data_IF_658936302817
#
_entry.id   IF_658936302817
#
_cell.length_a   1.000
_cell.length_b   1.000
_cell.length_c   1.000
_cell.angle_alpha   90.00
_cell.angle_beta   90.00
_cell.angle_gamma   90.00
#
_symmetry.space_group_name_H-M   'P 1'
#
loop_
_entity.id
_entity.type
_entity.pdbx_description
1 polymer ?
#
# COMPACT_ATOMS: atom_id res chain seq x y z
N UNK A 1 38.11 19.04 -13.38
CA UNK A 1 36.96 18.52 -12.68
C UNK A 1 37.48 18.35 -11.39
N UNK A 2 38.59 17.62 -10.84
CA UNK A 2 38.87 17.32 -9.04
C UNK A 2 38.70 18.60 -8.15
N UNK A 3 38.99 20.08 -8.39
CA UNK A 3 38.77 21.28 -7.72
C UNK A 3 37.76 21.78 -7.87
N UNK A 4 36.52 21.34 -8.37
CA UNK A 4 35.19 21.49 -8.20
C UNK A 4 34.22 20.78 -7.69
N UNK A 5 34.46 19.58 -7.51
CA UNK A 5 33.93 18.68 -6.81
C UNK A 5 34.33 18.33 -5.13
N UNK A 6 35.61 18.19 -5.40
CA UNK A 6 35.90 19.01 -3.43
C UNK A 6 35.72 20.03 -2.91
N UNK A 7 35.45 20.84 -3.89
CA UNK A 7 34.68 22.42 -3.54
C UNK A 7 32.95 22.14 -2.85
N UNK A 8 32.37 21.70 -3.44
CA UNK A 8 31.28 20.89 -3.57
C UNK A 8 30.60 19.97 -2.84
N UNK A 9 31.21 19.28 -2.07
CA UNK A 9 31.46 17.63 -1.26
C UNK A 9 29.98 17.93 -0.41
N UNK A 10 30.11 18.94 1.00
CA UNK A 10 29.15 19.04 1.54
C UNK A 10 27.84 19.14 0.79
N UNK A 11 27.85 20.15 -0.43
CA UNK A 11 26.51 19.88 -1.42
C UNK A 11 25.73 18.93 -1.64
N UNK A 12 26.44 17.94 -2.07
CA UNK A 12 26.61 16.55 -2.58
C UNK A 12 26.14 15.36 -1.26
N UNK A 13 26.69 15.74 -0.13
CA UNK A 13 26.50 14.89 0.87
C UNK A 13 24.86 15.31 0.75
N UNK A 14 24.60 16.45 1.11
CA UNK A 14 22.93 17.04 1.38
C UNK A 14 22.32 16.69 0.48
N UNK A 15 22.45 16.50 -1.21
CA UNK A 15 21.84 15.99 -2.37
C UNK A 15 21.48 14.71 -1.85
N UNK A 16 22.27 13.92 -1.05
CA UNK A 16 22.50 12.48 -1.38
C UNK A 16 21.00 12.12 -0.13
N UNK A 17 21.42 12.85 0.95
CA UNK A 17 20.80 12.64 2.51
C UNK A 17 19.13 13.16 1.81
N UNK A 18 19.01 14.26 1.42
CA UNK A 18 17.63 14.40 0.95
C UNK A 18 16.76 13.69 0.35
N UNK A 19 17.66 13.02 -1.01
CA UNK A 19 17.26 12.21 -1.99
C UNK A 19 16.64 10.72 -0.94
N UNK A 20 17.86 10.36 -0.54
CA UNK A 20 17.47 9.14 0.24
C UNK A 20 16.22 9.48 1.40
N UNK A 21 15.81 10.43 2.14
CA UNK A 21 14.70 10.50 2.71
C UNK A 21 13.59 10.93 2.03
N UNK A 22 13.22 11.60 1.10
CA UNK A 22 12.61 11.54 0.17
C UNK A 22 11.80 9.68 -0.21
N UNK A 23 13.11 9.31 -0.84
CA UNK A 23 12.67 7.82 -1.25
C UNK A 23 12.23 6.87 -0.26
N UNK A 24 12.73 7.12 1.00
CA UNK A 24 12.92 6.39 1.92
C UNK A 24 11.07 7.00 2.46
N UNK A 25 10.27 8.15 2.55
CA UNK A 25 9.36 8.32 2.66
C UNK A 25 8.20 8.01 1.65
N UNK A 26 8.38 7.96 0.33
CA UNK A 26 7.37 7.69 -1.01
C UNK A 26 7.50 6.48 -0.55
N UNK A 27 9.01 5.47 -0.13
CA UNK A 27 8.02 3.83 -0.18
C UNK A 27 7.29 3.73 1.12
N UNK A 28 7.65 4.12 2.27
CA UNK A 28 6.31 4.33 3.30
C UNK A 28 4.72 4.45 2.80
N UNK A 29 4.83 6.09 2.27
CA UNK A 29 3.68 6.11 1.39
C UNK A 29 3.24 5.28 0.42
N UNK A 30 3.82 4.68 -0.12
CA UNK A 30 3.05 3.66 -1.71
C UNK A 30 3.29 2.39 -0.55
N UNK A 31 3.82 1.84 0.03
CA UNK A 31 3.65 0.86 1.21
C UNK A 31 1.95 0.66 1.98
N UNK A 32 1.65 1.83 2.32
CA UNK A 32 0.59 2.21 2.74
C UNK A 32 -0.95 2.40 2.27
N UNK A 33 -0.52 2.35 0.76
CA UNK A 33 -1.70 2.13 -0.16
C UNK A 33 -2.09 0.79 -0.60
N UNK A 34 -1.17 -0.49 -0.12
CA UNK A 34 -1.43 -1.78 -0.79
C UNK A 34 -2.53 -1.74 0.82
N UNK A 35 -3.75 -2.42 -0.09
CA UNK A 35 -4.92 -3.06 0.71
C UNK A 35 -4.20 -4.38 1.10
N UNK A 36 -4.52 -5.13 1.90
CA UNK A 36 -4.35 -6.42 2.38
C UNK A 36 -6.33 -6.92 2.12
N UNK A 37 -6.80 -6.85 1.50
CA UNK A 37 -8.17 -7.67 1.53
C UNK A 37 -8.38 -9.07 2.74
N UNK A 38 -9.27 -8.79 3.82
CA UNK A 38 -9.55 -9.61 4.90
C UNK A 38 -8.06 -9.92 5.50
N UNK A 39 -7.36 -8.70 5.66
CA UNK A 39 -6.00 -9.26 6.64
C UNK A 39 -5.18 -10.46 6.41
N UNK A 40 -5.41 -11.09 5.47
CA UNK A 40 -4.40 -12.14 4.60
C UNK A 40 -3.10 -11.84 4.42
N UNK A 41 -1.80 -12.64 4.01
CA UNK A 41 -0.97 -11.91 4.24
C UNK A 41 -0.58 -11.92 2.98
N UNK A 42 0.54 -10.80 2.75
CA UNK A 42 0.73 -10.39 0.95
C UNK A 42 1.02 -11.46 0.35
N UNK A 43 1.67 -12.66 0.87
CA UNK A 43 2.07 -13.97 0.03
C UNK A 43 0.74 -14.81 -0.40
N UNK A 44 -0.38 -14.18 -0.07
CA UNK A 44 -1.55 -14.71 -0.70
C UNK A 44 -1.71 -15.07 -2.08
N UNK A 45 -2.38 -16.28 -2.85
CA UNK A 45 -2.87 -16.14 -4.21
C UNK A 45 -4.44 -15.64 -4.49
N UNK A 46 -4.36 -14.87 -5.61
CA UNK A 46 -5.96 -14.70 -6.04
C UNK A 46 -6.15 -15.11 -7.58
N UNK A 47 -7.55 -15.41 -7.40
CA UNK A 47 -7.65 -16.42 -8.55
C UNK A 47 -9.36 -15.37 -8.92
N UNK A 48 -9.14 -15.49 -10.66
CA UNK A 48 -10.41 -15.05 -11.03
C UNK A 48 -10.81 -15.93 -12.03
N UNK A 49 -12.41 -15.85 -12.29
CA UNK A 49 -12.75 -17.05 -13.20
C UNK A 49 -12.85 -16.34 -14.56
N UNK A 50 -12.31 -17.40 -15.56
CA UNK A 50 -11.91 -17.47 -16.80
C UNK A 50 -13.14 -17.33 -17.47
N UNK A 51 -14.73 -17.43 -17.23
CA UNK A 51 -15.64 -17.27 -17.92
C UNK A 51 -16.44 -18.53 -16.94
N UNK A 52 -16.85 -19.07 -17.75
CA UNK A 52 -18.00 -20.71 -16.86
C UNK A 52 -17.39 -21.40 -15.77
N UNK A 53 -17.46 -21.04 -14.90
CA UNK A 53 -16.62 -21.85 -13.49
C UNK A 53 -17.38 -23.20 -13.95
N UNK A 54 -17.11 -23.92 -14.45
CA UNK A 54 -17.42 -25.57 -13.60
C UNK A 54 -18.08 -25.81 -12.71
N UNK A 55 -19.41 -26.23 -12.42
CA UNK A 55 -19.61 -26.55 -10.98
C UNK A 55 -18.84 -27.60 -10.49
N UNK A 56 -18.26 -27.52 -9.28
CA UNK A 56 -17.01 -28.61 -8.72
C UNK A 56 -17.62 -28.27 -6.86
N UNK A 57 -17.47 -29.02 -6.60
CA UNK A 57 -17.25 -29.05 -4.58
C UNK A 57 -15.94 -28.96 -4.35
N UNK A 58 -16.43 -28.33 -3.09
CA UNK A 58 -15.19 -27.69 -2.32
C UNK A 58 -14.51 -28.68 -1.43
N UNK A 59 -15.03 -30.32 -1.23
CA UNK A 59 -14.30 -31.10 -0.57
C UNK A 59 -12.70 -31.37 -1.16
N UNK A 60 -12.10 -30.47 -1.72
CA UNK A 60 -10.38 -30.92 -1.94
C UNK A 60 -10.01 -29.87 -0.86
N UNK A 61 -10.87 -28.79 0.08
CA UNK A 61 -9.97 -28.24 0.73
C UNK A 61 -10.09 -29.19 2.44
N UNK A 62 -11.24 -29.72 2.16
CA UNK A 62 -11.13 -30.01 3.84
C UNK A 62 -10.15 -31.25 4.43
N UNK A 63 -8.60 -31.72 3.66
CA UNK A 63 -7.62 -31.77 3.80
C UNK A 63 -6.53 -30.89 3.56
N UNK A 64 -6.78 -29.67 3.39
CA UNK A 64 -5.96 -28.80 3.33
C UNK A 64 -5.87 -27.63 4.64
N UNK A 65 -4.93 -27.31 4.89
CA UNK A 65 -4.89 -26.38 6.19
C UNK A 65 -4.77 -24.68 5.46
N UNK A 66 -5.40 -24.74 5.02
CA UNK A 66 -5.42 -22.88 4.18
C UNK A 66 -6.63 -22.52 4.89
N UNK A 67 -6.43 -21.00 4.56
CA UNK A 67 -7.42 -19.70 4.45
C UNK A 67 -8.36 -19.83 3.22
N UNK A 68 -9.05 -19.70 3.12
CA UNK A 68 -9.56 -19.25 1.49
C UNK A 68 -10.73 -18.55 2.08
N UNK A 69 -11.03 -17.45 0.87
CA UNK A 69 -12.25 -16.36 1.45
C UNK A 69 -12.37 -16.34 -0.47
N UNK A 70 -13.61 -16.43 -0.64
CA UNK A 70 -14.75 -16.25 -1.94
C UNK A 70 -15.28 -14.86 -1.76
N UNK A 71 -15.15 -13.92 -2.41
CA UNK A 71 -15.82 -12.71 -2.99
C UNK A 71 -17.01 -13.47 -3.75
N UNK A 72 -18.45 -13.02 -3.62
CA UNK A 72 -19.07 -13.39 -4.07
C UNK A 72 -19.91 -12.21 -5.34
N UNK A 73 -20.99 -12.07 -5.57
CA UNK A 73 -21.70 -11.36 -6.56
C UNK A 73 -22.31 -10.32 -5.62
N UNK A 74 -22.67 -11.09 -4.90
CA UNK A 74 -22.88 -10.02 -3.87
C UNK A 74 -22.13 -9.68 -2.45
N UNK A 75 -21.58 -8.27 -2.64
CA UNK A 75 -20.39 -7.71 -2.24
C UNK A 75 -20.71 -7.90 -0.47
N UNK A 76 -21.77 -8.39 -0.32
CA UNK A 76 -21.96 -8.31 1.30
C UNK A 76 -21.60 -10.02 1.64
N UNK A 77 -21.65 -10.78 1.04
CA UNK A 77 -21.96 -12.52 0.80
C UNK A 77 -20.55 -13.11 0.86
N UNK A 78 -19.40 -13.66 1.70
CA UNK A 78 -18.45 -13.76 1.45
C UNK A 78 -18.18 -15.20 1.50
N UNK A 79 -17.85 -15.84 0.87
CA UNK A 79 -17.60 -17.20 1.09
C UNK A 79 -16.04 -18.15 2.14
N UNK A 80 -16.26 -18.67 3.19
CA UNK A 80 -14.61 -18.48 3.60
C UNK A 80 -14.62 -20.18 4.41
N UNK A 81 -13.69 -20.56 4.02
CA UNK A 81 -12.65 -21.88 4.55
C UNK A 81 -11.83 -21.63 5.73
N UNK A 82 -12.08 -21.84 6.79
CA UNK A 82 -10.83 -21.10 8.09
C UNK A 82 -10.85 -22.40 8.91
N UNK A 83 -10.34 -23.57 8.74
CA UNK A 83 -10.51 -24.90 9.52
C UNK A 83 -9.17 -24.47 10.76
N UNK A 84 -8.73 -23.62 10.83
CA UNK A 84 -7.79 -23.25 11.79
C UNK A 84 -7.94 -21.80 12.72
N UNK A 85 -9.37 -21.56 12.22
CA UNK A 85 -9.66 -20.38 13.18
C UNK A 85 -9.01 -18.77 12.69
N UNK A 86 -8.53 -18.35 12.15
CA UNK A 86 -7.53 -17.48 11.57
C UNK A 86 -7.93 -16.47 12.41
N UNK A 87 -8.99 -16.05 11.76
CA UNK A 87 -10.11 -14.38 11.93
C UNK A 87 -10.76 -14.42 13.26
N UNK A 88 -10.95 -16.00 13.75
CA UNK A 88 -11.13 -15.70 15.53
C UNK A 88 -10.41 -15.16 16.61
N UNK A 89 -9.55 -16.06 16.30
CA UNK A 89 -8.07 -16.10 17.32
C UNK A 89 -7.76 -14.90 16.61
N UNK A 90 -7.58 -13.97 15.93
CA UNK A 90 -7.18 -12.46 15.66
C UNK A 90 -8.26 -11.76 15.72
N UNK A 91 -9.34 -11.72 15.50
CA UNK A 91 -10.25 -10.84 15.80
C UNK A 91 -10.36 -10.19 17.20
N UNK A 92 -10.59 -8.68 17.72
CA UNK A 92 -10.72 -7.91 18.03
C UNK A 92 -12.05 -8.64 19.10
N UNK A 93 -11.99 -9.71 20.04
CA UNK A 93 -12.88 -10.35 20.65
C UNK A 93 -13.62 -9.51 21.86
N UNK A 94 -15.18 -9.18 21.47
CA UNK A 94 -15.82 -8.47 22.46
C UNK A 94 -17.30 -9.52 22.59
N UNK A 95 -17.37 -10.83 22.31
CA UNK A 95 -18.69 -11.31 22.37
C UNK A 95 -18.73 -12.99 22.68
N UNK A 96 -19.83 -12.82 23.92
CA UNK A 96 -19.94 -13.48 25.09
C UNK A 96 -20.32 -15.16 24.15
N UNK A 97 -19.03 -16.47 24.34
CA UNK A 97 -19.01 -17.82 24.55
C UNK A 97 -19.69 -18.29 24.66
N UNK A 98 -20.90 -18.02 25.57
CA UNK A 98 -21.79 -18.82 25.93
C UNK A 98 -22.95 -19.05 24.68
N UNK A 99 -23.31 -18.39 23.49
CA UNK A 99 -24.55 -18.08 22.91
C UNK A 99 -23.55 -17.64 21.04
N UNK A 100 -22.27 -17.85 21.18
CA UNK A 100 -21.86 -17.78 19.97
C UNK A 100 -20.69 -18.69 19.74
N UNK A 101 -20.60 -19.40 18.43
CA UNK A 101 -19.32 -20.08 18.04
C UNK A 101 -18.85 -19.22 16.51
N UNK A 102 -17.64 -20.28 16.01
CA UNK A 102 -17.44 -20.00 14.62
C UNK A 102 -17.53 -21.08 14.16
N UNK A 103 -17.54 -20.94 12.80
CA UNK A 103 -16.99 -22.31 12.03
C UNK A 103 -16.17 -23.68 12.82
N UNK A 104 -16.71 -24.55 12.72
CA UNK A 104 -15.89 -25.82 13.36
C UNK A 104 -15.70 -26.74 11.89
N UNK A 105 -14.81 -27.88 12.41
CA UNK A 105 -14.51 -28.80 11.01
C UNK A 105 -15.53 -29.45 10.82
N UNK A 106 -16.38 -29.59 11.61
CA UNK A 106 -18.11 -30.21 11.48
C UNK A 106 -18.84 -29.56 10.08
N UNK A 107 -18.85 -28.29 10.99
CA UNK A 107 -19.58 -27.51 9.79
C UNK A 107 -19.54 -27.29 8.52
N UNK A 108 -18.06 -27.59 8.02
CA UNK A 108 -17.44 -27.81 6.64
C UNK A 108 -17.78 -29.37 6.38
N UNK A 109 -17.58 -30.43 6.90
CA UNK A 109 -17.84 -31.93 6.87
C UNK A 109 -19.33 -31.66 6.23
N UNK A 110 -19.90 -31.37 7.01
CA UNK A 110 -21.03 -31.36 6.78
C UNK A 110 -22.10 -30.45 6.49
N UNK A 111 -21.10 -29.91 5.28
CA UNK A 111 -21.53 -28.73 4.46
C UNK A 111 -22.69 -27.61 5.26
N UNK A 112 -22.96 -27.22 6.68
CA UNK A 112 -24.19 -26.83 6.94
C UNK A 112 -24.59 -25.39 6.58
N UNK A 113 -25.36 -24.76 6.35
CA UNK A 113 -25.83 -23.93 5.63
C UNK A 113 -25.70 -22.72 6.97
N UNK A 114 -24.70 -22.28 7.37
CA UNK A 114 -24.06 -21.87 8.86
C UNK A 114 -23.03 -19.80 7.83
N UNK A 115 -23.56 -19.13 9.00
CA UNK A 115 -22.78 -18.03 8.72
C UNK A 115 -21.96 -17.13 9.83
N UNK A 116 -21.33 -16.89 9.74
CA UNK A 116 -20.52 -15.34 11.17
C UNK A 116 -21.04 -14.09 10.27
N UNK A 117 -21.52 -13.35 10.95
CA UNK A 117 -22.07 -12.12 10.78
C UNK A 117 -20.97 -11.08 10.96
N UNK A 118 -20.57 -10.66 9.89
CA UNK A 118 -19.58 -9.21 9.80
C UNK A 118 -20.45 -7.85 10.79
N UNK A 119 -20.01 -7.29 11.13
CA UNK A 119 -20.76 -5.95 11.85
C UNK A 119 -19.74 -5.03 12.21
N UNK A 120 -20.41 -3.85 12.13
CA UNK A 120 -19.68 -2.59 12.50
C UNK A 120 -19.60 -2.48 14.27
N UNK A 121 -18.39 -2.72 14.72
CA UNK A 121 -18.60 -2.79 16.31
C UNK A 121 -18.17 -1.10 17.05
N UNK A 122 -17.85 -0.65 16.00
CA UNK A 122 -17.84 1.46 16.45
C UNK A 122 -18.71 1.76 16.81
N UNK A 123 -19.76 1.60 15.47
CA UNK A 123 -20.90 2.36 15.13
C UNK A 123 -21.98 2.18 16.73
N UNK A 124 -21.53 0.69 17.20
CA UNK A 124 -22.53 0.22 18.49
C UNK A 124 -21.33 0.95 19.65
N UNK A 125 -20.27 0.94 19.58
CA UNK A 125 -19.55 1.85 20.77
C UNK A 125 -20.26 2.99 21.16
N UNK A 126 -20.76 3.78 20.32
CA UNK A 126 -20.95 5.12 20.26
C UNK A 126 -22.07 5.62 21.46
N UNK A 127 -22.50 4.40 21.56
CA UNK A 127 -24.02 4.50 22.26
C UNK A 127 -23.41 4.01 24.13
N UNK A 128 -22.03 4.02 24.27
CA UNK A 128 -21.44 3.72 25.61
C UNK A 128 -21.38 2.72 26.25
N UNK A 129 -21.74 1.07 25.49
CA UNK A 129 -22.44 -0.04 26.01
C UNK A 129 -22.45 -0.92 25.10
N UNK A 130 -21.48 -1.61 25.11
CA UNK A 130 -21.74 -2.75 23.89
C UNK A 130 -22.95 -4.06 25.22
N UNK A 131 -23.85 -4.27 24.09
CA UNK A 131 -25.09 -4.88 24.71
C UNK A 131 -25.42 -6.05 24.04
N UNK A 132 -25.13 -7.76 24.51
CA UNK A 132 -25.61 -8.64 24.16
C UNK A 132 -26.28 -9.00 23.27
N UNK A 133 -27.93 -7.82 23.40
CA UNK A 133 -28.95 -7.84 23.00
C UNK A 133 -28.80 -7.32 21.79
N UNK A 134 -27.96 -6.26 21.22
CA UNK A 134 -27.68 -5.55 20.16
C UNK A 134 -27.05 -6.44 18.84
N UNK A 135 -26.14 -7.62 19.45
CA UNK A 135 -25.30 -8.36 18.42
C UNK A 135 -26.43 -9.39 17.87
N UNK A 136 -27.38 -9.75 19.27
CA UNK A 136 -28.13 -11.25 19.14
C UNK A 136 -29.33 -10.51 17.50
N UNK A 137 -29.57 -9.02 18.01
CA UNK A 137 -30.19 -8.42 16.56
C UNK A 137 -29.98 -8.02 15.49
N UNK A 138 -28.70 -7.82 15.04
CA UNK A 138 -27.56 -8.07 14.14
C UNK A 138 -27.37 -9.18 13.58
N UNK A 139 -27.44 -10.47 14.23
CA UNK A 139 -27.16 -11.64 13.80
C UNK A 139 -28.45 -12.39 13.50
N UNK A 140 -29.80 -11.83 14.18
CA UNK A 140 -31.02 -12.69 13.57
C UNK A 140 -31.11 -11.28 12.18
N UNK A 141 -30.66 -10.51 12.16
CA UNK A 141 -30.84 -9.63 10.95
C UNK A 141 -30.25 -10.22 9.62
N UNK A 142 -29.16 -10.59 10.25
CA UNK A 142 -28.31 -11.46 8.72
C UNK A 142 -29.14 -12.40 8.62
N UNK A 143 -29.77 -13.66 9.52
CA UNK A 143 -30.29 -14.59 9.67
C UNK A 143 -31.30 -14.30 8.73
N UNK A 144 -32.02 -13.75 8.52
CA UNK A 144 -33.62 -13.38 8.46
C UNK A 144 -33.07 -12.56 7.06
N UNK A 145 -31.98 -11.94 6.78
CA UNK A 145 -31.51 -11.32 5.40
C UNK A 145 -31.42 -12.34 4.19
N UNK A 146 -30.36 -12.96 4.85
CA UNK A 146 -29.55 -14.23 3.86
C UNK A 146 -30.06 -15.59 3.77
N UNK A 147 -31.24 -15.92 4.68
CA UNK A 147 -31.49 -17.14 4.50
C UNK A 147 -30.88 -18.05 5.67
N UNK A 148 -29.79 -17.70 5.88
CA UNK A 148 -28.69 -18.79 6.43
C UNK A 148 -29.13 -18.36 8.15
N UNK A 149 -28.13 -19.63 8.85
CA UNK A 149 -27.96 -20.08 10.22
C UNK A 149 -26.77 -19.18 10.38
N UNK A 150 -27.03 -18.10 11.28
CA UNK A 150 -26.14 -17.18 11.90
C UNK A 150 -25.52 -17.61 13.54
N UNK A 151 -24.21 -18.07 13.16
CA UNK A 151 -23.85 -18.74 14.61
C UNK A 151 -23.47 -18.13 15.68
N UNK A 152 -22.62 -17.01 14.56
CA UNK A 152 -21.51 -15.93 15.30
C UNK A 152 -21.65 -14.54 15.14
N UNK A 153 -20.91 -13.76 15.03
CA UNK A 153 -20.57 -12.38 14.51
C UNK A 153 -19.17 -12.09 15.35
N UNK A 154 -18.40 -11.26 14.07
CA UNK A 154 -16.97 -10.71 13.81
C UNK A 154 -17.21 -9.26 13.92
N UNK A 155 -16.26 -8.48 14.18
CA UNK A 155 -16.38 -6.87 14.36
C UNK A 155 -15.56 -6.75 12.63
N UNK A 156 -16.33 -6.00 11.55
CA UNK A 156 -16.03 -5.96 10.38
C UNK A 156 -14.63 -5.46 10.01
N UNK A 157 -14.09 -4.40 11.09
CA UNK A 157 -12.63 -4.14 11.19
C UNK A 157 -11.66 -4.28 11.31
N UNK A 158 -12.03 -5.99 12.22
CA UNK A 158 -10.70 -6.63 13.06
C UNK A 158 -10.61 -7.99 11.56
N UNK A 159 -11.47 -7.87 10.60
CA UNK A 159 -11.43 -9.21 9.66
C UNK A 159 -10.96 -8.53 7.94
N UNK A 160 -10.56 -6.94 8.53
CA UNK A 160 -9.88 -6.33 6.89
C UNK A 160 -11.23 -6.10 5.92
N UNK A 161 -12.07 -6.33 6.43
CA UNK A 161 -13.16 -6.33 5.39
C UNK A 161 -13.77 -4.71 4.91
N UNK A 162 -13.91 -3.84 6.18
CA UNK A 162 -13.45 -2.58 5.88
C UNK A 162 -12.68 -1.76 5.21
N UNK A 163 -11.35 -2.42 5.15
CA UNK A 163 -10.84 -1.80 3.61
C UNK A 163 -10.93 -1.96 2.26
N UNK A 164 -12.24 -2.93 1.83
CA UNK A 164 -12.86 -2.98 0.48
C UNK A 164 -13.70 -2.02 0.31
N UNK A 165 -14.58 -1.00 0.95
CA UNK A 165 -15.59 -0.36 0.78
C UNK A 165 -14.74 0.90 1.01
N UNK A 166 -14.95 1.89 0.64
CA UNK A 166 -14.42 3.30 1.14
C UNK A 166 -15.77 4.44 1.30
N UNK A 167 -16.86 3.35 1.76
CA UNK A 167 -18.24 4.15 1.85
C UNK A 167 -18.97 2.79 2.77
N UNK A 168 -18.81 1.91 3.93
CA UNK A 168 -19.84 1.22 4.14
C UNK A 168 -20.80 1.93 5.16
N UNK A 169 -22.00 2.02 5.05
CA UNK A 169 -22.94 2.49 5.98
C UNK A 169 -22.75 1.95 6.95
N UNK A 170 -23.01 2.69 8.05
CA UNK A 170 -22.65 2.93 9.36
C UNK A 170 -23.36 1.74 9.74
N UNK A 171 -24.61 1.43 9.15
CA UNK A 171 -26.33 0.68 9.44
C UNK A 171 -26.18 -0.91 9.06
N UNK A 172 -25.35 -1.44 8.39
CA UNK A 172 -25.33 -2.53 7.66
C UNK A 172 -24.18 -3.52 7.76
N UNK A 173 -24.52 -4.90 7.90
CA UNK A 173 -23.70 -5.88 8.06
C UNK A 173 -23.43 -6.84 6.84
N UNK A 174 -22.28 -7.44 6.62
CA UNK A 174 -21.73 -8.65 5.83
C UNK A 174 -22.01 -9.70 6.18
N UNK A 175 -21.69 -10.81 5.39
CA UNK A 175 -21.68 -12.53 6.34
C UNK A 175 -20.50 -13.13 5.82
N UNK A 176 -19.13 -14.00 6.69
CA UNK A 176 -18.95 -14.76 6.05
C UNK A 176 -20.03 -16.12 6.17
N UNK A 177 -20.28 -16.88 4.90
CA UNK A 177 -20.85 -17.90 4.67
C UNK A 177 -19.63 -19.15 4.71
N UNK A 178 -20.39 -20.22 4.91
CA UNK A 178 -19.44 -21.48 4.83
C UNK A 178 -19.30 -21.80 3.60
N UNK A 179 -18.61 -22.07 2.76
CA UNK A 179 -18.13 -22.08 1.28
C UNK A 179 -18.46 -22.97 0.17
N UNK A 180 -18.76 -24.09 1.45
CA UNK A 180 -19.35 -25.44 0.43
C UNK A 180 -20.77 -25.39 0.65
N UNK A 181 -21.55 -24.49 0.61
CA UNK A 181 -23.01 -23.91 0.81
C UNK A 181 -22.56 -22.56 -0.67
N UNK A 182 -21.70 -22.10 -0.85
CA UNK A 182 -21.69 -20.95 -1.84
C UNK A 182 -21.83 -21.91 -3.50
N UNK A 183 -22.81 -20.92 -4.27
CA UNK A 183 -22.80 -21.32 -5.08
C UNK A 183 -21.64 -20.95 -6.11
N UNK A 184 -20.74 -21.76 -6.80
CA UNK A 184 -19.82 -21.80 -7.85
C UNK A 184 -19.41 -20.57 -8.46
N UNK A 185 -21.05 -20.76 -9.26
CA UNK A 185 -21.16 -18.98 -10.28
C UNK A 185 -21.27 -17.93 -9.76
N UNK A 186 -21.33 -18.01 -8.52
CA UNK A 186 -21.80 -16.43 -7.95
C UNK A 186 -20.28 -15.81 -7.65
N UNK A 187 -19.02 -16.73 -7.87
CA UNK A 187 -18.13 -16.48 -7.21
C UNK A 187 -17.01 -15.33 -8.30
N UNK A 188 -16.63 -13.96 -7.79
CA UNK A 188 -16.04 -13.09 -8.57
C UNK A 188 -14.46 -13.26 -8.10
N UNK A 189 -14.13 -13.34 -7.12
CA UNK A 189 -12.68 -13.98 -6.77
C UNK A 189 -12.44 -14.48 -5.74
N UNK A 190 -11.52 -15.22 -5.47
CA UNK A 190 -10.87 -16.39 -4.12
C UNK A 190 -9.28 -15.72 -3.89
N UNK A 191 -8.98 -15.50 -2.68
CA UNK A 191 -8.25 -15.55 -1.95
C UNK A 191 -7.54 -16.77 -1.42
N UNK A 192 -6.42 -16.93 -1.40
CA UNK A 192 -5.88 -18.44 -0.89
C UNK A 192 -4.90 -18.07 -0.28
N UNK A 193 -4.57 -18.47 1.36
CA UNK A 193 -3.23 -17.66 1.95
C UNK A 193 -3.19 -18.97 2.70
N UNK A 194 -2.07 -19.42 3.99
CA UNK A 194 -1.42 -20.21 4.53
C UNK A 194 -1.11 -19.62 6.01
N UNK A 195 -1.82 -18.44 6.69
CA UNK A 195 -1.52 -17.59 7.66
C UNK A 195 -0.95 -18.52 8.76
N UNK A 196 -0.61 -19.37 9.03
CA UNK A 196 -0.06 -19.53 10.42
C UNK A 196 1.60 -19.53 10.10
N UNK A 197 1.80 -19.07 11.69
CA UNK A 197 3.02 -18.81 11.53
C UNK A 197 4.72 -19.59 11.99
N UNK A 198 3.57 -21.22 12.59
CA UNK A 198 4.74 -21.77 12.64
C UNK A 198 4.98 -23.23 11.80
N UNK A 199 4.37 -22.49 10.25
CA UNK A 199 4.41 -22.95 8.74
C UNK A 199 5.69 -23.14 8.22
N UNK A 200 6.57 -23.90 7.75
CA UNK A 200 7.97 -23.60 6.65
C UNK A 200 6.75 -23.05 5.67
N UNK A 201 7.78 -21.54 4.81
CA UNK A 201 7.92 -21.31 3.40
C UNK A 201 7.58 -21.95 2.34
N UNK A 202 8.28 -23.11 2.66
CA UNK A 202 8.57 -24.01 1.39
C UNK A 202 6.95 -24.93 1.81
N UNK A 203 6.90 -25.04 3.21
CA UNK A 203 5.18 -26.01 3.17
C UNK A 203 4.04 -25.07 2.92
N UNK A 204 3.91 -23.48 3.36
CA UNK A 204 3.20 -22.51 2.89
C UNK A 204 2.93 -22.94 1.06
N UNK A 205 4.11 -22.57 0.34
CA UNK A 205 3.87 -22.73 -0.88
C UNK A 205 3.30 -23.80 -1.58
N UNK A 206 3.51 -25.21 -0.95
CA UNK A 206 3.60 -26.22 -1.51
C UNK A 206 1.93 -26.62 -0.79
N UNK A 207 0.87 -26.03 0.02
CA UNK A 207 0.12 -26.24 0.23
C UNK A 207 -1.19 -25.24 -0.63
N UNK A 208 -0.32 -23.85 -0.84
CA UNK A 208 -1.06 -23.26 -2.05
C UNK A 208 -1.02 -23.63 -3.04
N UNK A 209 -0.01 -24.41 -3.78
CA UNK A 209 0.48 -24.82 -5.31
C UNK A 209 -0.84 -26.25 -5.03
N UNK A 210 -0.88 -27.31 -4.41
CA UNK A 210 -1.88 -27.86 -4.38
C UNK A 210 -3.50 -27.38 -4.57
N UNK A 211 -3.87 -26.07 -3.76
CA UNK A 211 -5.10 -25.51 -4.12
C UNK A 211 -5.37 -25.12 -5.46
N UNK A 212 -3.96 -24.28 -6.09
CA UNK A 212 -3.89 -23.43 -7.00
C UNK A 212 -4.10 -24.62 -8.46
N UNK A 213 -3.53 -25.84 -8.22
CA UNK A 213 -4.00 -26.46 -9.36
C UNK A 213 -5.00 -26.92 -9.53
N UNK A 214 -5.88 -27.14 -8.51
CA UNK A 214 -7.87 -27.40 -8.74
C UNK A 214 -8.13 -26.08 -9.07
N UNK A 215 -8.04 -25.49 -8.73
CA UNK A 215 -8.89 -23.93 -9.01
C UNK A 215 -8.65 -24.08 -10.56
N UNK A 216 -7.48 -23.94 -11.02
CA UNK A 216 -7.14 -23.85 -11.93
C UNK A 216 -7.89 -24.91 -13.03
N UNK A 217 -7.75 -26.06 -12.57
CA UNK A 217 -8.65 -27.12 -13.04
C UNK A 217 -10.00 -26.70 -13.31
N UNK A 218 -10.92 -26.18 -12.14
CA UNK A 218 -12.10 -25.52 -12.31
C UNK A 218 -12.33 -24.48 -13.10
N UNK A 219 -11.90 -23.68 -13.60
CA UNK A 219 -11.38 -22.59 -14.16
C UNK A 219 -11.14 -21.24 -14.08
N UNK A 220 -10.75 -21.01 -13.37
CA UNK A 220 -9.67 -20.06 -12.00
C UNK A 220 -8.28 -19.58 -12.89
N UNK A 221 -8.42 -18.46 -12.62
CA UNK A 221 -6.77 -18.32 -13.29
C UNK A 221 -6.48 -17.52 -12.09
N UNK A 222 -4.87 -17.86 -12.13
CA UNK A 222 -4.01 -17.00 -11.22
C UNK A 222 -3.76 -15.79 -11.65
N UNK A 223 -4.02 -14.08 -10.66
CA UNK A 223 -3.98 -12.75 -11.13
C UNK A 223 -3.01 -12.69 -10.02
N UNK A 224 -1.79 -11.90 -10.49
CA UNK A 224 -0.96 -10.83 -9.95
C UNK A 224 -1.71 -9.76 -9.65
N UNK A 225 -2.13 -9.32 -8.62
CA UNK A 225 -2.98 -8.31 -8.03
C UNK A 225 -1.58 -7.06 -7.63
N UNK A 226 -1.38 -5.86 -8.64
CA UNK A 226 -0.34 -5.28 -8.28
C UNK A 226 -0.61 -4.52 -6.89
N UNK A 227 -0.01 -4.84 -6.02
CA UNK A 227 -0.23 -4.18 -4.64
C UNK A 227 -0.29 -2.98 -4.31
N UNK A 228 0.37 -2.41 -4.90
CA UNK A 228 0.38 -0.86 -4.47
C UNK A 228 0.14 -0.11 -5.66
N UNK A 229 -0.26 1.22 -4.82
CA UNK A 229 -0.61 2.28 -6.07
C UNK A 229 0.48 2.79 -6.40
N UNK A 230 0.96 3.83 -7.86
CA UNK A 230 1.32 4.37 -8.17
C UNK A 230 1.63 5.65 -7.48
N UNK A 231 2.98 5.95 -7.12
CA UNK A 231 4.02 7.09 -5.84
C UNK A 231 3.43 8.12 -6.08
N UNK A 232 2.48 8.72 -7.32
CA UNK A 232 2.12 10.05 -7.54
C UNK A 232 0.34 9.69 -6.84
N UNK A 233 -0.39 8.91 -7.32
CA UNK A 233 -1.30 8.26 -6.29
C UNK A 233 -0.94 8.38 -4.99
N UNK A 234 -0.09 7.35 -4.64
CA UNK A 234 -0.12 7.43 -3.14
C UNK A 234 0.08 8.83 -2.39
N UNK A 235 0.63 9.72 -2.77
CA UNK A 235 1.26 10.99 -2.29
C UNK A 235 -0.06 11.69 -2.38
N UNK A 236 -0.93 11.61 -3.14
CA UNK A 236 -2.48 12.23 -3.36
C UNK A 236 -3.12 11.67 -2.29
N UNK A 237 -3.19 10.21 -2.46
CA UNK A 237 -3.98 9.88 -1.56
C UNK A 237 -4.06 9.89 0.01
N UNK A 238 -2.33 9.54 0.16
CA UNK A 238 -1.90 9.94 1.98
C UNK A 238 -2.25 11.62 2.56
N UNK A 239 -2.24 12.37 1.20
CA UNK A 239 -2.71 13.86 1.55
C UNK A 239 -4.13 14.29 1.86
N UNK A 240 -5.12 13.09 0.98
CA UNK A 240 -6.26 13.44 1.10
C UNK A 240 -7.21 12.59 2.20
N UNK A 241 -6.41 11.26 2.40
CA UNK A 241 -7.26 10.62 3.85
C UNK A 241 -6.13 10.89 5.07
N UNK A 242 -6.84 10.41 5.81
CA UNK A 242 -7.42 10.65 7.56
C UNK A 242 -6.48 9.98 8.36
N UNK A 243 -5.31 8.99 7.53
CA UNK A 243 -4.26 7.96 8.25
C UNK A 243 -2.84 9.59 9.09
N UNK A 244 -3.06 9.42 10.15
CA UNK A 244 -2.40 10.10 10.89
C UNK A 244 -0.21 10.30 10.15
N UNK A 245 -0.20 9.21 10.65
CA UNK A 245 0.91 8.82 10.02
C UNK A 245 2.03 8.91 9.13
N UNK A 246 0.83 8.42 7.96
CA UNK A 246 1.35 8.71 6.03
C UNK A 246 1.45 10.59 6.24
N UNK A 247 0.57 11.12 6.66
CA UNK A 247 0.29 12.50 6.35
C UNK A 247 2.08 12.98 7.53
N UNK A 248 2.33 12.52 8.46
CA UNK A 248 3.65 13.04 9.41
C UNK A 248 4.62 12.58 8.81
N UNK A 249 4.81 11.71 8.19
CA UNK A 249 6.04 11.10 6.96
C UNK A 249 6.41 12.14 6.07
N UNK A 250 5.24 11.92 5.37
CA UNK A 250 5.12 12.89 4.26
C UNK A 250 5.27 14.24 4.17
N UNK A 251 4.93 14.96 5.59
CA UNK A 251 5.17 15.90 6.04
C UNK A 251 6.88 16.17 6.14
N UNK A 252 7.26 15.55 6.85
CA UNK A 252 8.65 15.43 6.99
C UNK A 252 9.82 15.41 5.76
N UNK A 253 9.18 15.00 4.88
CA UNK A 253 9.72 14.70 3.24
C UNK A 253 9.41 16.09 2.92
N UNK A 254 8.42 16.66 2.85
CA UNK A 254 8.45 17.83 2.68
C UNK A 254 8.70 19.11 2.82
N UNK A 255 8.93 19.24 4.64
CA UNK A 255 9.58 20.06 5.20
C UNK A 255 11.41 19.94 4.95
N UNK A 256 11.95 18.56 4.76
CA UNK A 256 13.39 18.50 4.42
C UNK A 256 13.77 19.02 3.14
N UNK A 257 12.66 18.74 1.87
CA UNK A 257 12.93 19.30 0.32
C UNK A 257 12.95 21.14 0.82
N UNK A 258 11.56 21.13 1.47
CA UNK A 258 11.89 22.46 1.69
C UNK A 258 13.31 23.72 2.23
N UNK A 259 13.64 23.01 3.05
CA UNK A 259 15.10 22.95 3.42
C UNK A 259 16.33 23.09 2.79
N UNK A 260 16.00 21.81 1.83
CA UNK A 260 17.01 21.85 1.08
C UNK A 260 16.90 22.64 -0.50
N UNK A 261 15.43 23.22 -0.76
CA UNK A 261 15.73 24.38 -1.64
C UNK A 261 16.15 25.38 -1.40
N UNK A 262 16.04 26.19 -0.24
CA UNK A 262 15.98 27.27 0.43
C UNK A 262 17.88 26.80 0.40
N UNK A 263 18.65 25.62 1.36
CA UNK A 263 19.95 25.57 1.22
C UNK A 263 20.62 25.83 -0.23
N UNK A 264 20.07 24.94 -1.02
CA UNK A 264 20.44 25.45 -2.35
C UNK A 264 20.39 26.26 -3.00
N UNK A 265 19.60 27.58 -2.63
CA UNK A 265 19.75 28.81 -3.17
C UNK A 265 20.98 29.86 -2.08
N UNK A 266 21.35 29.37 -0.92
CA UNK A 266 21.97 30.31 -0.40
C UNK A 266 23.63 29.61 -0.95
N UNK A 267 23.69 28.43 -1.22
CA UNK A 267 25.01 27.69 -1.85
C UNK A 267 25.18 27.84 -3.30
N UNK A 268 23.96 27.95 -4.00
CA UNK A 268 24.62 29.02 -5.61
C UNK A 268 24.50 30.71 -5.40
N UNK A 269 24.37 30.97 -4.39
CA UNK A 269 24.44 32.01 -3.99
C UNK A 269 26.41 32.68 -4.17
N UNK A 270 26.56 31.90 -3.87
CA UNK A 270 28.22 31.47 -3.81
C UNK A 270 28.83 31.95 -5.34
N UNK A 271 28.14 32.00 -6.02
CA UNK A 271 28.34 31.64 -7.68
C UNK A 271 28.41 33.01 -8.10
N UNK A 272 27.99 34.06 -7.39
CA UNK A 272 27.47 35.46 -8.10
C UNK A 272 28.76 36.46 -8.46
N UNK A 273 29.68 36.64 -7.73
CA UNK A 273 30.76 37.09 -8.25
C UNK A 273 31.27 36.35 -9.67
N UNK A 274 30.76 35.08 -10.01
CA UNK A 274 30.95 34.76 -11.04
C UNK A 274 30.03 35.13 -12.59
N UNK A 275 28.85 35.17 -11.65
CA UNK A 275 27.81 35.62 -12.80
C UNK A 275 28.24 37.37 -13.05
N UNK A 276 28.17 38.18 -12.34
CA UNK A 276 29.14 39.58 -12.28
C UNK A 276 30.03 39.51 -13.36
N UNK A 277 31.36 38.84 -12.77
CA UNK A 277 32.46 38.94 -13.95
C UNK A 277 31.92 38.67 -15.29
N UNK A 278 31.36 37.21 -15.14
CA UNK A 278 30.57 36.84 -16.37
C UNK A 278 29.90 37.77 -17.52
N UNK A 279 29.68 38.77 -16.79
CA UNK A 279 28.61 39.27 -17.17
C UNK A 279 28.99 40.83 -17.43
N UNK A 280 29.71 41.55 -16.82
CA UNK A 280 30.78 42.36 -17.16
C UNK A 280 32.15 42.13 -18.34
N UNK A 281 32.35 40.87 -18.70
CA UNK A 281 32.67 40.60 -19.65
C UNK A 281 31.98 40.31 -21.15
N UNK A 282 30.84 40.99 -20.99
CA UNK A 282 29.77 40.69 -22.29
C UNK A 282 29.15 39.28 -22.59
N UNK A 283 29.01 38.44 -21.37
CA UNK A 283 28.44 37.37 -21.55
C UNK A 283 27.37 37.12 -21.43
N UNK A 284 26.76 36.55 -22.65
CA UNK A 284 24.93 36.49 -22.91
C UNK A 284 24.50 35.76 -21.97
N UNK A 285 23.27 35.56 -20.98
CA UNK A 285 22.29 34.45 -19.98
C UNK A 285 22.82 32.87 -20.68
N UNK A 286 21.74 32.89 -22.51
CA UNK A 286 22.28 31.59 -22.20
C UNK A 286 23.42 30.47 -22.74
N UNK A 287 24.31 31.63 -22.81
CA UNK A 287 26.16 30.91 -22.45
C UNK A 287 26.10 30.55 -21.29
N UNK A 288 26.15 31.17 -20.69
CA UNK A 288 26.35 31.15 -18.75
C UNK A 288 25.74 30.00 -18.64
N UNK A 289 24.03 29.69 -18.54
CA UNK A 289 23.61 29.14 -18.25
C UNK A 289 23.72 27.35 -18.61
N UNK A 290 23.95 27.72 -19.76
CA UNK A 290 24.66 26.46 -20.72
C UNK A 290 26.09 25.82 -19.92
N UNK A 291 26.69 26.53 -20.04
CA UNK A 291 28.13 26.25 -19.11
C UNK A 291 27.77 25.64 -17.79
N UNK A 292 26.77 26.19 -16.88
CA UNK A 292 26.85 25.93 -15.23
C UNK A 292 25.95 24.73 -15.47
N UNK A 293 25.01 24.70 -16.43
CA UNK A 293 24.22 23.17 -16.44
C UNK A 293 25.45 22.13 -16.88
N UNK A 294 26.16 22.40 -17.81
CA UNK A 294 27.03 21.26 -18.14
C UNK A 294 27.98 20.62 -17.00
N UNK A 295 28.69 21.75 -15.83
CA UNK A 295 29.20 21.01 -15.43
C UNK A 295 28.40 20.72 -13.48
N UNK A 296 26.95 21.13 -13.47
CA UNK A 296 26.17 20.83 -12.50
C UNK A 296 25.40 19.49 -12.70
N UNK A 297 24.90 19.61 -14.09
CA UNK A 297 23.68 18.53 -13.81
C UNK A 297 24.41 17.12 -14.06
N UNK A 298 25.23 16.61 -14.64
CA UNK A 298 25.99 15.55 -14.44
C UNK A 298 26.33 14.77 -13.43
N UNK A 299 27.19 15.70 -12.30
CA UNK A 299 27.23 15.29 -10.79
C UNK A 299 26.13 15.20 -9.64
N UNK A 300 24.87 15.81 -10.12
CA UNK A 300 23.98 15.49 -9.26
C UNK A 300 23.09 14.75 -9.91
N UNK A 301 22.81 14.17 -11.34
CA UNK A 301 21.99 13.13 -11.57
C UNK A 301 23.06 11.79 -11.44
N UNK A 302 24.17 11.60 -11.33
CA UNK A 302 24.85 10.79 -10.73
C UNK A 302 24.79 10.35 -8.94
N UNK A 303 24.71 11.82 -8.18
CA UNK A 303 25.04 11.31 -7.08
C UNK A 303 23.30 11.17 -6.60
N UNK A 304 22.06 11.48 -7.32
CA UNK A 304 20.61 11.12 -7.36
C UNK A 304 20.63 9.26 -7.57
N UNK A 305 21.12 8.88 -8.81
CA UNK A 305 21.66 7.34 -9.30
C UNK A 305 22.31 6.95 -7.84
N UNK A 306 23.21 7.22 -7.17
CA UNK A 306 23.48 6.50 -6.24
C UNK A 306 22.80 6.16 -4.91
N UNK A 307 21.93 7.98 -4.89
CA UNK A 307 20.95 7.43 -3.58
C UNK A 307 20.36 6.27 -3.71
N UNK A 308 19.51 6.59 -4.93
CA UNK A 308 18.68 5.68 -5.30
C UNK A 308 18.96 4.41 -5.46
N UNK A 309 20.02 3.53 -5.96
CA UNK A 309 20.25 2.47 -5.95
C UNK A 309 20.70 2.01 -4.55
N UNK A 310 21.52 2.82 -3.46
CA UNK A 310 21.81 2.21 -2.34
C UNK A 310 20.49 2.30 -1.60
N UNK A 311 19.40 3.10 -1.64
CA UNK A 311 18.47 2.90 -0.98
C UNK A 311 17.07 1.86 -1.73
N UNK A 312 17.09 1.72 -2.97
CA UNK A 312 16.25 0.15 -3.27
C UNK A 312 17.15 -1.30 -2.51
N UNK A 313 18.62 -0.76 -2.54
CA UNK A 313 19.48 -2.62 -2.24
C UNK A 313 18.96 -2.58 -0.82
N UNK A 314 19.09 -1.41 0.00
CA UNK A 314 18.92 -0.78 1.74
C UNK A 314 17.42 -1.66 2.12
N UNK A 315 16.62 -1.16 0.89
CA UNK A 315 14.89 -1.24 1.50
C UNK A 315 14.90 -3.26 0.67
N UNK A 316 15.49 -3.45 -0.14
CA UNK A 316 15.56 -4.59 -0.61
C UNK A 316 15.79 -5.85 0.59
N UNK A 317 17.20 -6.02 1.42
CA UNK A 317 17.80 -6.04 2.13
C UNK A 317 16.91 -6.19 3.46
N UNK A 318 16.22 -5.44 3.36
CA UNK A 318 15.25 -5.74 5.10
C UNK A 318 13.90 -5.94 4.49
N UNK A 319 13.50 -6.66 3.37
CA UNK A 319 12.54 -7.04 2.77
C UNK A 319 11.18 -5.51 2.82
N UNK A 320 11.52 -4.40 2.92
CA UNK A 320 10.73 -3.34 3.06
C UNK A 320 10.67 -2.48 1.43
N UNK A 321 11.10 -2.95 1.00
CA UNK A 321 11.08 -2.57 -0.61
C UNK A 321 10.43 -3.05 -1.77
N UNK A 322 9.38 -1.66 -1.70
CA UNK A 322 7.35 -2.12 -1.90
C UNK A 322 7.45 -0.98 -3.86
N UNK A 323 8.60 0.38 -3.86
CA UNK A 323 8.01 0.62 -4.43
C UNK A 323 8.78 0.12 -5.93
N UNK A 324 8.21 -0.06 -7.18
CA UNK A 324 8.67 -0.40 -8.07
C UNK A 324 10.07 0.36 -8.81
N UNK A 325 11.22 -0.36 -9.78
CA UNK A 325 12.11 0.87 -10.02
C UNK A 325 11.36 1.98 -11.08
N UNK A 326 10.20 1.92 -11.38
CA UNK A 326 9.32 2.86 -12.07
C UNK A 326 9.19 3.99 -11.63
N UNK A 327 8.66 3.80 -10.56
CA UNK A 327 8.60 4.73 -9.01
C UNK A 327 9.84 5.48 -8.38
N UNK A 328 11.12 4.83 -8.34
CA UNK A 328 12.48 5.30 -7.63
C UNK A 328 12.76 6.59 -9.31
N UNK A 329 12.53 6.11 -10.06
CA UNK A 329 12.67 6.52 -11.61
C UNK A 329 12.11 8.26 -11.20
N UNK A 330 10.44 8.00 -11.33
CA UNK A 330 9.87 9.22 -10.89
C UNK A 330 9.81 10.33 -9.72
N UNK A 331 10.55 9.80 -8.53
CA UNK A 331 10.18 10.44 -7.59
C UNK A 331 12.04 11.15 -7.82
N UNK A 332 13.00 10.37 -8.28
CA UNK A 332 14.40 10.95 -8.75
C UNK A 332 13.68 11.75 -9.82
N UNK A 333 12.96 11.83 -10.60
CA UNK A 333 13.24 12.65 -11.59
C UNK A 333 12.23 14.26 -11.31
N UNK A 334 11.38 14.06 -10.44
CA UNK A 334 10.74 15.31 -9.56
C UNK A 334 11.69 15.96 -9.19
N UNK A 335 12.51 15.20 -8.09
CA UNK A 335 13.37 15.77 -7.05
C UNK A 335 14.64 16.58 -8.37
N UNK A 336 14.94 15.66 -9.49
CA UNK A 336 16.16 16.25 -10.14
C UNK A 336 15.20 18.06 -10.96
N UNK A 337 14.04 17.89 -11.31
CA UNK A 337 13.22 19.17 -11.83
C UNK A 337 13.41 20.20 -10.92
N UNK A 338 12.94 19.81 -9.38
CA UNK A 338 12.93 20.69 -8.35
C UNK A 338 14.73 21.63 -8.28
N UNK A 339 15.05 20.56 -8.38
CA UNK A 339 16.56 21.48 -8.64
C UNK A 339 16.87 22.13 -9.38
N UNK A 340 16.65 22.07 -10.76
CA UNK A 340 16.77 22.14 -12.00
C UNK A 340 16.15 23.80 -12.11
N UNK A 341 14.97 23.76 -11.33
CA UNK A 341 14.25 24.76 -11.36
C UNK A 341 15.21 26.08 -10.16
N UNK A 342 15.52 25.29 -9.24
CA UNK A 342 16.09 26.41 -8.16
C UNK A 342 17.72 26.98 -8.89
N UNK A 343 18.55 26.35 -9.70
CA UNK A 343 18.98 26.62 -10.02
C UNK A 343 18.91 27.84 -11.29
N UNK A 344 17.35 27.51 -12.03
CA UNK A 344 17.33 28.38 -13.15
C UNK A 344 17.00 29.91 -12.22
N UNK A 345 16.48 29.85 -10.87
CA UNK A 345 15.81 30.83 -10.29
C UNK A 345 16.55 31.64 -10.16
N UNK A 346 18.16 31.23 -9.50
CA UNK A 346 18.78 31.80 -8.58
C UNK A 346 19.79 32.46 -9.70
N UNK A 347 19.85 31.66 -10.95
CA UNK A 347 20.79 32.46 -12.22
C UNK A 347 20.02 33.38 -12.59
N UNK A 348 19.12 33.68 -12.96
CA UNK A 348 17.67 34.52 -13.63
C UNK A 348 18.18 35.67 -12.60
N UNK A 349 17.69 35.74 -11.46
CA UNK A 349 18.10 36.86 -10.34
C UNK A 349 19.34 36.80 -10.64
N UNK A 350 20.08 36.53 -10.18
CA UNK A 350 21.50 37.48 -9.95
C UNK A 350 21.83 37.92 -11.59
N UNK A 351 21.32 37.31 -12.89
CA UNK A 351 21.30 38.38 -14.48
C UNK A 351 21.02 39.49 -14.23
N UNK A 352 19.32 39.12 -13.26
CA UNK A 352 18.66 40.44 -14.11
C UNK A 352 19.44 41.72 -12.87
N UNK A 353 19.60 41.10 -11.83
CA UNK A 353 19.93 42.17 -10.94
C UNK A 353 21.65 43.14 -11.06
N UNK A 354 22.55 42.17 -11.64
CA UNK A 354 23.18 42.95 -12.44
C UNK A 354 23.66 43.43 -13.40
N UNK A 355 22.13 43.00 -14.33
CA UNK A 355 22.22 43.65 -15.89
C UNK A 355 21.80 44.92 -15.57
N UNK A 356 21.19 45.57 -14.39
CA UNK A 356 20.58 46.73 -13.85
C UNK A 356 21.73 47.46 -13.15
N UNK A 357 22.50 46.96 -13.02
CA UNK A 357 23.43 47.80 -12.11
C UNK A 357 24.54 48.20 -13.05
N UNK A 358 24.76 47.77 -14.24
CA UNK A 358 25.61 48.39 -15.55
C UNK A 358 24.94 48.46 -16.72
N UNK A 359 23.34 48.86 -16.21
CA UNK A 359 22.65 50.21 -17.02
C UNK A 359 22.96 51.44 -16.42
#
# INVERSE_FOLDING_TARGET
>A
MKSFVKKNIIFYILIFAVNSIILIAANYVVGNTISIPYELYETRRVFVPTGKVKNFDWDFLLERNVVLVAETSDSKVVGLYDPGMYYFVNSTKALDPRYLRYFSNEDYIKKTDTGVALINIDTMFRSGKLSPYIIKKGMKRAADTYNIDIIGALDIASVGYGSLEESYPTDEFAVFKNIFKLNSNLIKKIYVDVPYIDVSETEKFNEMEKVSEVLKEKGFTEISENKAQPVIKAFIHAVLNYRKYERFILYCAMASLSVFIYTSVIYLWKYKEYIYISRVCGTDFFKMYKLILKYSIFQIVLISMVASFGIWIYLGLIKEGIMSIFDYIVVDFIFLLLFLLCITGVYIFGFLRYSREMR
#
